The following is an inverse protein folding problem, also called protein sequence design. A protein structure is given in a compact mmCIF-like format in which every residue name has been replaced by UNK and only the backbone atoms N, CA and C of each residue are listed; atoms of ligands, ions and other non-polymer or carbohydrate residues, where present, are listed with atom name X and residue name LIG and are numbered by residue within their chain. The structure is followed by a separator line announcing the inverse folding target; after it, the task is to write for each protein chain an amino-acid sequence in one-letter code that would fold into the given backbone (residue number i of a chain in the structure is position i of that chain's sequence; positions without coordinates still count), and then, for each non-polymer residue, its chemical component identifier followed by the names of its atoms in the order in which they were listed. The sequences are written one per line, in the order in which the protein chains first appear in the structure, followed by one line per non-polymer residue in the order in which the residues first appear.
data_IF_612977855779
#
_entry.id   IF_612977855779
#
_cell.length_a   1.000
_cell.length_b   1.000
_cell.length_c   1.000
_cell.angle_alpha   90.00
_cell.angle_beta   90.00
_cell.angle_gamma   90.00
#
_symmetry.space_group_name_H-M   'P 1'
#
loop_
_entity.id
_entity.type
_entity.pdbx_description
1 polymer ?
#
# COMPACT_ATOMS: atom_id res chain seq x y z
N UNK A 1 23.95 -22.99 8.57
CA UNK A 1 22.74 -22.06 7.52
C UNK A 1 23.64 -20.76 7.80
N UNK A 2 24.66 -19.79 7.93
CA UNK A 2 24.97 -18.64 8.24
C UNK A 2 25.44 -17.39 7.48
N UNK A 3 24.47 -16.23 7.20
CA UNK A 3 24.57 -15.67 6.48
C UNK A 3 26.07 -14.62 6.57
N UNK A 4 27.60 -14.55 5.89
CA UNK A 4 27.97 -14.65 5.75
C UNK A 4 28.48 -12.94 5.14
N UNK A 5 28.66 -12.02 6.05
CA UNK A 5 28.91 -10.60 5.35
C UNK A 5 29.71 -10.43 4.17
N UNK A 6 28.70 -9.85 2.88
CA UNK A 6 29.49 -9.64 1.80
C UNK A 6 29.47 -10.81 0.52
N UNK A 7 28.85 -11.96 1.03
CA UNK A 7 28.47 -12.94 -0.06
C UNK A 7 27.31 -12.57 -0.17
N UNK A 8 26.56 -13.74 -0.88
CA UNK A 8 25.20 -13.85 -1.66
C UNK A 8 25.34 -15.35 -1.99
N UNK A 9 25.99 -16.05 -1.69
CA UNK A 9 26.46 -17.41 -1.86
C UNK A 9 25.34 -18.24 -1.05
N UNK A 10 24.83 -18.16 0.26
CA UNK A 10 23.89 -18.86 1.18
C UNK A 10 22.85 -18.50 0.98
N UNK A 11 22.45 -16.79 0.75
CA UNK A 11 21.47 -16.33 0.60
C UNK A 11 20.55 -16.82 -0.95
N UNK A 12 21.30 -17.05 -1.66
CA UNK A 12 20.84 -17.47 -3.14
C UNK A 12 20.78 -18.40 -3.57
N UNK A 13 21.40 -19.17 -2.59
CA UNK A 13 21.01 -20.81 -2.38
C UNK A 13 19.68 -21.42 -1.64
N UNK A 14 18.99 -20.38 -1.18
CA UNK A 14 18.05 -20.26 -0.41
C UNK A 14 17.16 -19.80 -0.69
N UNK A 15 17.50 -18.27 -1.84
CA UNK A 15 15.54 -17.91 -1.94
C UNK A 15 16.10 -17.44 -3.57
N UNK A 16 15.18 -17.30 -4.26
CA UNK A 16 15.46 -17.17 -5.38
C UNK A 16 15.38 -15.48 -6.27
N UNK A 17 16.71 -14.56 -5.43
CA UNK A 17 16.30 -13.13 -5.32
C UNK A 17 16.51 -12.89 -7.20
N UNK A 18 16.36 -11.66 -7.66
CA UNK A 18 16.39 -11.04 -8.77
C UNK A 18 17.71 -10.91 -9.09
N UNK A 19 18.75 -10.81 -8.33
CA UNK A 19 19.96 -10.41 -8.18
C UNK A 19 20.79 -11.99 -8.57
N UNK A 20 20.04 -12.74 -7.69
CA UNK A 20 21.13 -14.53 -7.53
C UNK A 20 21.92 -15.08 -8.89
N UNK A 21 20.79 -14.63 -10.21
CA UNK A 21 21.49 -14.84 -11.32
C UNK A 21 22.78 -14.19 -11.83
N UNK A 22 23.15 -13.04 -11.02
CA UNK A 22 23.84 -11.82 -11.61
C UNK A 22 25.36 -11.88 -10.55
N UNK A 23 25.32 -13.12 -9.51
CA UNK A 23 26.30 -12.60 -8.38
C UNK A 23 26.86 -14.16 -8.51
N UNK A 24 28.11 -14.22 -7.51
CA UNK A 24 28.66 -15.28 -7.24
C UNK A 24 29.72 -15.78 -8.35
N UNK A 25 29.24 -16.45 -9.67
CA UNK A 25 29.77 -17.26 -10.79
C UNK A 25 29.33 -16.42 -12.17
N UNK A 26 29.81 -16.86 -13.16
CA UNK A 26 29.51 -16.27 -14.54
C UNK A 26 28.05 -16.91 -14.78
N UNK A 27 27.46 -18.03 -14.54
CA UNK A 27 26.40 -18.17 -14.61
C UNK A 27 25.19 -17.93 -13.72
N UNK A 28 25.24 -17.11 -12.69
CA UNK A 28 25.26 -16.60 -11.42
C UNK A 28 24.77 -18.18 -9.87
N UNK A 29 23.77 -17.76 -9.39
CA UNK A 29 23.64 -18.86 -7.97
C UNK A 29 22.17 -19.39 -7.98
N UNK A 30 22.26 -20.52 -8.46
CA UNK A 30 21.06 -21.24 -8.20
C UNK A 30 20.25 -21.80 -7.04
N UNK A 31 19.39 -21.30 -6.83
CA UNK A 31 18.32 -22.04 -5.50
C UNK A 31 18.17 -23.28 -5.61
N UNK A 32 18.53 -24.14 -4.22
CA UNK A 32 18.28 -25.15 -3.89
C UNK A 32 16.79 -25.76 -4.35
N UNK A 33 15.98 -25.18 -3.76
CA UNK A 33 14.43 -25.04 -3.86
C UNK A 33 13.81 -23.80 -4.45
N UNK A 34 13.13 -24.12 -5.13
CA UNK A 34 12.07 -23.63 -6.36
C UNK A 34 10.68 -23.60 -6.36
N UNK A 35 9.80 -22.63 -6.64
CA UNK A 35 8.14 -22.87 -7.15
C UNK A 35 8.56 -23.67 -8.64
N UNK A 36 7.60 -24.44 -9.27
CA UNK A 36 7.56 -25.35 -10.15
C UNK A 36 7.22 -24.06 -10.98
N UNK A 37 7.34 -24.29 -12.44
CA UNK A 37 7.42 -23.77 -13.41
C UNK A 37 6.46 -24.23 -14.23
N UNK A 38 5.75 -23.13 -14.68
CA UNK A 38 4.09 -23.50 -15.34
C UNK A 38 4.20 -23.09 -16.97
N UNK A 39 4.09 -23.94 -17.90
CA UNK A 39 4.23 -23.34 -19.19
C UNK A 39 2.86 -23.22 -19.67
N UNK A 40 2.52 -21.91 -20.22
CA UNK A 40 1.66 -21.57 -20.64
C UNK A 40 2.00 -20.74 -22.19
N UNK A 41 1.04 -21.62 -22.98
CA UNK A 41 1.00 -21.40 -24.56
C UNK A 41 2.49 -21.12 -25.09
N UNK A 42 3.54 -22.28 -24.80
CA UNK A 42 4.88 -22.31 -25.50
C UNK A 42 5.97 -21.09 -24.19
N UNK A 43 5.00 -20.22 -23.81
CA UNK A 43 5.69 -19.64 -22.46
C UNK A 43 6.05 -20.37 -21.65
N UNK A 44 7.24 -20.52 -20.92
CA UNK A 44 7.65 -20.82 -19.20
C UNK A 44 7.47 -19.71 -18.68
N UNK A 45 6.95 -19.89 -17.52
CA UNK A 45 6.75 -18.87 -16.68
C UNK A 45 6.64 -19.36 -15.15
N UNK A 46 8.39 -18.66 -14.50
CA UNK A 46 8.65 -18.88 -13.09
C UNK A 46 8.11 -18.61 -12.53
N UNK A 47 7.49 -18.95 -11.53
CA UNK A 47 7.45 -18.76 -10.05
C UNK A 47 5.71 -18.37 -10.02
N UNK A 48 4.88 -19.07 -10.39
CA UNK A 48 3.70 -18.37 -11.21
C UNK A 48 3.00 -17.68 -9.11
N UNK A 49 2.80 -18.73 -8.55
CA UNK A 49 2.62 -18.51 -6.65
C UNK A 49 3.19 -16.62 -6.47
N UNK A 50 4.40 -16.21 -6.89
CA UNK A 50 4.71 -15.12 -6.15
C UNK A 50 4.09 -14.10 -7.18
N UNK A 51 4.61 -14.83 -8.86
CA UNK A 51 3.29 -13.49 -9.39
C UNK A 51 2.22 -13.58 -9.06
N UNK A 52 1.65 -14.16 -8.60
CA UNK A 52 -0.47 -13.62 -7.94
C UNK A 52 -0.31 -12.95 -7.34
N UNK A 53 0.73 -12.89 -6.07
CA UNK A 53 0.98 -12.14 -5.35
C UNK A 53 1.79 -10.45 -5.54
N UNK A 54 2.48 -10.59 -6.68
CA UNK A 54 2.76 -9.12 -7.06
C UNK A 54 1.53 -8.37 -7.78
N UNK A 55 0.65 -9.43 -8.73
CA UNK A 55 -0.46 -8.54 -9.06
C UNK A 55 -1.27 -8.22 -8.14
N UNK A 56 -2.02 -8.86 -7.01
CA UNK A 56 -2.57 -8.60 -5.71
C UNK A 56 -1.94 -7.42 -5.08
N UNK A 57 -0.55 -7.45 -4.84
CA UNK A 57 0.40 -5.89 -4.41
C UNK A 57 -0.23 -4.71 -5.10
N UNK A 58 -0.07 -4.66 -6.52
CA UNK A 58 -0.56 -3.85 -7.31
C UNK A 58 -1.49 -2.95 -7.37
N UNK A 59 -2.54 -3.74 -7.26
CA UNK A 59 -3.93 -3.44 -7.00
C UNK A 59 -4.36 -3.24 -5.70
N UNK A 60 -3.90 -3.87 -4.40
CA UNK A 60 -4.32 -2.91 -3.42
C UNK A 60 -3.30 -1.82 -2.87
N UNK A 61 -1.98 -1.66 -3.70
CA UNK A 61 -1.35 -0.42 -3.79
C UNK A 61 -1.91 0.76 -4.35
N UNK A 62 -2.89 0.77 -5.85
CA UNK A 62 -3.83 0.98 -6.25
C UNK A 62 -5.13 2.01 -5.71
N UNK A 63 -5.59 0.92 -4.65
CA UNK A 63 -6.97 1.41 -3.72
C UNK A 63 -6.16 2.38 -3.02
N UNK A 64 -4.72 2.03 -2.02
CA UNK A 64 -3.82 2.99 -1.23
C UNK A 64 -3.93 4.16 -1.83
N UNK A 65 -3.78 4.38 -3.13
CA UNK A 65 -3.23 5.39 -3.78
C UNK A 65 -4.64 6.55 -3.89
N UNK A 66 -5.32 5.44 -4.29
CA UNK A 66 -7.05 6.34 -4.30
C UNK A 66 -7.49 7.09 -3.00
N UNK A 67 -7.06 5.81 -1.69
CA UNK A 67 -7.87 6.39 -0.57
C UNK A 67 -6.69 7.53 0.31
N UNK A 68 -5.80 7.85 -0.31
CA UNK A 68 -4.51 8.94 -0.13
C UNK A 68 -5.09 10.01 -0.74
N UNK A 69 -5.62 9.89 -2.30
CA UNK A 69 -5.65 10.98 -3.03
C UNK A 69 -6.73 11.84 -2.57
N UNK A 70 -7.93 10.93 -1.98
CA UNK A 70 -8.94 11.49 -1.69
C UNK A 70 -9.19 12.67 -0.42
N UNK A 71 -8.32 12.16 0.14
CA UNK A 71 -8.08 12.74 1.49
C UNK A 71 -7.60 14.87 0.87
N UNK A 72 -8.39 15.95 1.22
CA UNK A 72 -7.81 16.67 1.45
C UNK A 72 -6.99 17.87 2.15
N UNK A 73 -7.07 17.67 3.52
CA UNK A 73 -5.93 17.95 4.24
C UNK A 73 -5.48 16.59 5.10
N UNK A 74 -4.47 16.38 5.22
CA UNK A 74 -3.34 15.41 5.40
C UNK A 74 -2.18 15.48 5.72
N UNK A 75 -1.27 15.42 6.97
CA UNK A 75 0.00 15.84 6.75
C UNK A 75 1.02 14.53 6.00
N UNK A 76 1.95 15.11 5.74
CA UNK A 76 3.03 13.87 4.40
C UNK A 76 2.37 13.66 3.57
N UNK A 77 1.09 14.12 2.78
CA UNK A 77 -0.05 13.87 2.26
C UNK A 77 0.68 13.23 0.59
N UNK A 78 1.60 14.07 0.32
CA UNK A 78 2.47 13.87 -1.21
C UNK A 78 3.79 13.64 -1.34
N UNK A 79 4.01 13.46 0.14
CA UNK A 79 5.54 12.44 0.44
C UNK A 79 5.25 10.77 0.19
N UNK A 80 4.21 10.82 0.98
CA UNK A 80 3.95 9.19 1.19
C UNK A 80 3.03 8.74 -0.07
N UNK A 81 2.90 9.93 -0.75
CA UNK A 81 1.98 9.68 -2.29
C UNK A 81 3.20 9.07 -2.93
N UNK A 82 4.78 9.40 -2.95
CA UNK A 82 5.52 9.39 -3.67
C UNK A 82 6.29 7.79 -3.14
N UNK A 83 6.63 7.23 -1.83
CA UNK A 83 6.24 6.37 -1.74
C UNK A 83 5.57 5.08 -1.93
N UNK A 84 4.77 5.28 -2.36
CA UNK A 84 3.48 3.92 -2.81
C UNK A 84 3.51 4.08 -3.84
N UNK A 85 4.00 5.21 -4.90
CA UNK A 85 4.64 5.25 -6.46
C UNK A 85 5.56 4.29 -6.43
N UNK A 86 6.71 4.73 -5.58
CA UNK A 86 7.71 4.12 -5.65
C UNK A 86 7.45 2.05 -5.35
N UNK A 87 6.74 1.91 -5.23
CA UNK A 87 6.33 0.54 -4.28
C UNK A 87 5.67 0.13 -5.73
N UNK A 88 4.88 0.45 -6.13
CA UNK A 88 4.19 0.21 -7.58
C UNK A 88 4.68 -0.21 -8.55
N UNK A 89 5.69 0.89 -8.69
CA UNK A 89 6.95 0.73 -10.09
C UNK A 89 7.94 -1.14 -9.46
N UNK A 90 8.25 -0.52 -8.41
CA UNK A 90 9.08 -2.18 -7.94
C UNK A 90 8.37 -3.12 -7.62
N UNK A 91 6.81 -3.77 -7.65
CA UNK A 91 5.81 -4.49 -7.85
C UNK A 91 6.08 -4.96 -9.42
N UNK A 92 5.72 -3.89 -10.04
CA UNK A 92 5.81 -3.98 -11.71
C UNK A 92 6.96 -4.66 -11.74
N UNK A 93 7.59 -4.26 -11.80
CA UNK A 93 9.50 -4.80 -11.94
C UNK A 93 9.48 -6.39 -11.24
N UNK A 94 9.15 -6.35 -10.70
CA UNK A 94 9.53 -7.41 -9.62
C UNK A 94 8.45 -8.61 -10.20
N UNK A 95 7.35 -8.39 -10.69
CA UNK A 95 6.66 -9.37 -11.53
C UNK A 95 7.30 -9.52 -12.57
N UNK A 96 8.10 -8.38 -13.83
CA UNK A 96 8.73 -9.02 -14.76
C UNK A 96 9.80 -9.74 -14.95
N UNK A 97 10.74 -9.58 -13.41
CA UNK A 97 11.72 -10.68 -13.25
C UNK A 97 11.19 -11.96 -12.48
N UNK A 98 11.08 -11.89 -11.75
CA UNK A 98 10.49 -13.10 -11.03
C UNK A 98 9.46 -14.40 -11.79
N UNK A 99 9.03 -13.33 -12.77
CA UNK A 99 7.89 -14.27 -13.68
C UNK A 99 9.30 -15.17 -14.96
N UNK A 100 10.24 -14.02 -15.07
CA UNK A 100 10.89 -14.77 -15.97
C UNK A 100 10.40 -14.77 -17.61
N UNK A 101 9.79 -13.29 -17.54
CA UNK A 101 9.29 -12.47 -18.73
C UNK A 101 10.35 -11.94 -19.18
N UNK A 102 11.17 -11.80 -18.32
CA UNK A 102 12.46 -10.99 -19.25
C UNK A 102 13.30 -12.29 -18.42
N UNK A 103 14.01 -13.20 -19.71
CA UNK A 103 14.98 -14.24 -19.03
C UNK A 103 15.78 -13.29 -18.49
N UNK A 104 16.58 -14.18 -17.75
CA UNK A 104 18.08 -13.83 -17.16
C UNK A 104 19.19 -13.98 -18.14
N UNK A 105 18.87 -14.63 -19.14
CA UNK A 105 19.53 -14.70 -20.43
C UNK A 105 19.96 -13.64 -21.03
N UNK A 106 18.66 -12.51 -21.14
CA UNK A 106 18.96 -12.03 -21.68
C UNK A 106 19.77 -10.64 -21.56
N UNK A 107 20.93 -10.13 -22.61
CA UNK A 107 21.53 -8.88 -22.20
C UNK A 107 20.93 -8.10 -21.43
N UNK A 108 19.60 -7.66 -21.57
CA UNK A 108 18.89 -6.51 -21.23
C UNK A 108 18.44 -6.80 -19.42
N UNK A 109 18.86 -8.54 -18.71
CA UNK A 109 18.14 -8.64 -17.42
C UNK A 109 18.78 -7.76 -16.33
N UNK A 110 20.48 -7.68 -16.90
CA UNK A 110 21.58 -7.40 -15.77
C UNK A 110 20.82 -5.26 -15.44
N UNK A 111 20.47 -4.74 -16.46
CA UNK A 111 19.87 -3.36 -16.56
C UNK A 111 18.56 -3.62 -15.93
N UNK A 112 17.68 -4.23 -16.07
CA UNK A 112 16.30 -3.84 -15.12
C UNK A 112 16.85 -4.72 -14.07
N UNK A 113 17.49 -5.64 -13.79
CA UNK A 113 18.05 -6.04 -12.07
C UNK A 113 18.37 -4.63 -11.33
N UNK A 114 19.07 -4.09 -12.08
CA UNK A 114 19.79 -2.63 -11.48
C UNK A 114 18.75 -1.70 -11.28
N UNK A 115 18.24 -1.62 -12.12
CA UNK A 115 16.87 -0.65 -11.98
C UNK A 115 16.00 -0.84 -10.98
N UNK A 116 15.91 -2.22 -10.80
CA UNK A 116 15.30 -2.73 -9.58
C UNK A 116 15.69 -2.68 -8.23
N UNK A 117 17.09 -2.59 -8.02
CA UNK A 117 18.14 -2.71 -6.71
C UNK A 117 18.09 -1.48 -6.53
N UNK A 118 18.03 -0.58 -7.41
CA UNK A 118 18.05 1.25 -7.26
C UNK A 118 16.78 1.57 -6.93
N UNK A 119 15.42 1.06 -7.00
CA UNK A 119 14.31 1.87 -7.01
C UNK A 119 14.12 1.02 -5.28
N UNK A 120 14.72 0.28 -4.85
CA UNK A 120 14.47 -0.70 -3.41
C UNK A 120 14.83 0.38 -2.78
N UNK A 121 16.36 0.22 -2.69
CA UNK A 121 17.04 1.60 -2.33
C UNK A 121 16.77 2.90 -2.34
N UNK A 122 16.16 3.07 -3.01
CA UNK A 122 15.34 4.61 -3.35
C UNK A 122 14.21 5.09 -2.09
N UNK A 123 13.29 3.43 -2.31
CA UNK A 123 11.93 3.24 -1.61
C UNK A 123 12.15 3.35 -0.16
N UNK A 124 12.90 2.96 0.07
CA UNK A 124 13.29 2.86 1.68
C UNK A 124 14.11 4.04 2.03
N UNK A 125 14.92 4.75 1.20
CA UNK A 125 15.38 5.99 1.50
C UNK A 125 13.94 7.06 1.41
N UNK A 126 13.22 6.97 0.78
CA UNK A 126 11.31 7.69 1.08
C UNK A 126 10.90 7.59 2.11
N UNK A 127 10.52 6.09 2.23
CA UNK A 127 9.97 5.72 3.87
C UNK A 127 10.85 6.16 5.09
N UNK A 128 12.47 6.00 5.31
CA UNK A 128 13.27 7.10 5.80
C UNK A 128 12.85 8.56 5.86
N UNK A 129 12.94 9.13 5.37
CA UNK A 129 12.50 10.66 5.24
C UNK A 129 11.12 11.09 5.56
N UNK A 130 10.03 9.90 4.94
CA UNK A 130 8.56 10.26 5.10
C UNK A 130 8.51 10.17 7.07
N UNK A 131 9.47 9.19 7.59
CA UNK A 131 9.33 8.72 8.50
C UNK A 131 9.75 10.55 10.12
N UNK A 132 10.69 11.24 8.87
CA UNK A 132 10.84 12.42 10.01
C UNK A 132 10.30 13.53 9.42
N UNK A 133 8.92 13.27 9.08
CA UNK A 133 7.85 14.39 8.10
C UNK A 133 6.41 14.48 9.31
N UNK A 134 6.75 13.70 10.10
CA UNK A 134 5.92 13.63 11.15
C UNK A 134 6.56 14.58 12.34
N UNK A 135 8.31 14.82 12.51
CA UNK A 135 8.29 16.04 13.65
C UNK A 135 8.25 17.10 12.91
N UNK A 136 7.74 17.20 12.03
CA UNK A 136 7.61 18.63 11.77
C UNK A 136 8.94 19.86 11.30
N UNK A 137 9.99 18.96 11.21
CA UNK A 137 11.27 19.74 11.07
C UNK A 137 11.41 20.55 9.40
N UNK A 138 10.61 20.33 8.69
CA UNK A 138 10.25 21.20 7.68
C UNK A 138 8.81 21.44 7.23
N UNK A 139 8.22 22.13 7.44
CA UNK A 139 6.74 22.42 6.88
C UNK A 139 6.08 21.75 5.29
N UNK A 140 5.41 20.62 5.95
CA UNK A 140 5.25 19.89 4.93
C UNK A 140 4.31 20.18 4.00
N UNK A 141 4.87 19.32 2.78
CA UNK A 141 3.81 19.84 1.63
C UNK A 141 4.39 20.82 0.94
N UNK A 142 5.31 21.82 1.75
CA UNK A 142 6.42 22.89 0.88
C UNK A 142 6.98 22.32 -0.26
N UNK A 143 7.76 23.42 -1.23
CA UNK A 143 7.96 22.93 -2.36
C UNK A 143 9.32 22.19 -2.03
N UNK A 144 9.85 22.64 -0.68
CA UNK A 144 11.56 22.72 -0.49
C UNK A 144 11.64 20.98 0.08
N UNK A 145 10.55 20.58 0.91
CA UNK A 145 10.22 19.18 1.33
C UNK A 145 10.14 18.07 0.46
N UNK A 146 9.89 18.53 -1.00
CA UNK A 146 9.04 17.95 -1.58
C UNK A 146 10.71 17.14 -2.73
N UNK A 147 11.62 18.63 -2.73
CA UNK A 147 12.37 18.63 -3.81
C UNK A 147 13.51 17.55 -2.98
N UNK A 148 13.44 17.77 -1.77
CA UNK A 148 14.48 17.20 -1.20
C UNK A 148 14.03 15.96 -0.97
N UNK A 149 13.13 15.18 -0.61
CA UNK A 149 12.80 14.08 -0.56
C UNK A 149 12.84 13.28 -2.26
N UNK A 150 12.31 14.23 -3.32
CA UNK A 150 12.96 13.78 -4.57
C UNK A 150 14.06 13.64 -4.77
N UNK A 151 15.09 14.76 -4.56
CA UNK A 151 16.12 14.41 -4.48
C UNK A 151 17.54 13.43 -4.03
N UNK A 152 16.89 13.12 -2.86
CA UNK A 152 17.48 12.50 -1.95
C UNK A 152 17.09 11.04 -2.59
N UNK A 153 16.26 10.42 -2.59
CA UNK A 153 15.36 9.10 -3.41
C UNK A 153 16.17 9.31 -4.63
N UNK A 154 16.24 10.14 -5.98
CA UNK A 154 17.09 9.98 -6.74
C UNK A 154 18.58 9.40 -6.77
N UNK A 155 19.38 10.38 -5.93
CA UNK A 155 20.49 10.00 -5.35
C UNK A 155 21.05 8.93 -5.13
N UNK A 156 19.94 8.09 -3.97
CA UNK A 156 20.16 7.14 -3.64
C UNK A 156 20.00 5.81 -4.93
N UNK A 157 18.87 6.22 -5.51
CA UNK A 157 18.86 5.74 -6.86
C UNK A 157 19.69 5.46 -7.83
N UNK A 158 19.89 6.82 -8.29
CA UNK A 158 21.67 7.01 -9.37
C UNK A 158 22.71 5.74 -8.22
N UNK A 159 23.32 6.33 -7.06
CA UNK A 159 24.43 5.61 -6.73
C UNK A 159 24.12 4.00 -6.64
N UNK A 160 22.78 3.35 -6.30
CA UNK A 160 22.64 2.09 -6.00
C UNK A 160 22.60 1.36 -7.55
N UNK A 161 21.88 2.09 -8.07
CA UNK A 161 22.00 1.31 -10.03
C UNK A 161 23.67 1.45 -9.97
N UNK A 162 24.32 2.37 -10.17
CA UNK A 162 25.44 2.86 -10.64
C UNK A 162 26.06 1.13 -9.96
N UNK A 163 26.00 1.04 -8.72
CA UNK A 163 26.68 -0.15 -8.18
C UNK A 163 26.62 -1.44 -8.50
N UNK A 164 25.31 -2.02 -8.51
CA UNK A 164 25.10 -2.88 -9.05
C UNK A 164 25.18 -3.22 -10.47
N UNK A 165 25.25 -2.20 -11.26
CA UNK A 165 25.85 -2.81 -12.60
C UNK A 165 27.28 -2.52 -12.75
N UNK A 166 27.85 -2.06 -12.18
CA UNK A 166 29.27 -2.02 -12.10
C UNK A 166 29.80 -3.55 -11.46
N UNK A 167 28.56 -3.98 -10.67
CA UNK A 167 29.31 -5.17 -9.81
C UNK A 167 28.91 -6.01 -10.93
N UNK A 168 27.61 -6.16 -11.71
CA UNK A 168 27.29 -7.07 -12.89
C UNK A 168 28.28 -7.06 -13.71
N UNK A 169 28.50 -6.22 -14.06
CA UNK A 169 29.23 -6.20 -15.34
C UNK A 169 31.25 -6.05 -15.13
N UNK A 170 31.38 -6.02 -13.79
CA UNK A 170 33.36 -5.86 -13.65
C UNK A 170 33.38 -4.76 -14.25
N UNK A 171 32.81 -3.44 -13.66
CA UNK A 171 33.43 -2.20 -13.71
C UNK A 171 33.74 -1.52 -12.51
N UNK A 172 35.01 -0.42 -12.86
CA UNK A 172 35.48 0.16 -11.62
C UNK A 172 36.22 -0.65 -10.76
N UNK A 173 36.61 -1.98 -10.46
CA UNK A 173 36.74 -2.95 -9.57
C UNK A 173 35.79 -3.38 -8.84
N UNK A 174 34.83 -3.46 -9.03
CA UNK A 174 33.40 -3.93 -8.35
C UNK A 174 33.80 -5.78 -9.22
N UNK A 175 33.44 -6.97 -8.39
CA UNK A 175 33.33 -7.66 -8.50
C UNK A 175 32.22 -9.34 -8.15
N UNK A 176 31.48 -9.61 -9.39
CA UNK A 176 30.05 -10.30 -8.96
C UNK A 176 30.57 -11.34 -7.82
N UNK A 177 31.66 -11.79 -7.84
CA UNK A 177 32.38 -12.82 -6.71
C UNK A 177 32.54 -12.48 -5.14
N UNK A 178 32.67 -10.54 -5.42
CA UNK A 178 32.53 -10.48 -3.94
C UNK A 178 31.93 -9.24 -3.77
N UNK A 179 30.50 -9.23 -4.35
CA UNK A 179 29.71 -8.46 -4.24
C UNK A 179 29.45 -7.25 -2.71
N UNK A 180 30.00 -6.64 -2.31
CA UNK A 180 30.35 -6.29 -0.89
C UNK A 180 29.16 -4.84 -0.95
N UNK A 181 30.08 -4.34 -1.89
CA UNK A 181 28.55 -2.75 -2.25
C UNK A 181 27.43 -3.41 -2.46
N UNK A 182 27.07 -4.52 -3.33
CA UNK A 182 25.75 -4.86 -2.93
C UNK A 182 24.96 -5.38 -2.01
N UNK A 183 25.38 -6.46 -1.83
CA UNK A 183 25.15 -6.77 -0.18
C UNK A 183 25.09 -5.42 0.96
N UNK A 184 25.86 -4.06 0.92
CA UNK A 184 25.27 -2.87 1.63
C UNK A 184 24.27 -2.30 1.13
N UNK A 185 23.76 -2.36 0.26
CA UNK A 185 22.74 -1.46 -0.62
C UNK A 185 21.40 -2.11 -0.90
N UNK A 186 21.57 -3.91 -1.13
CA UNK A 186 20.73 -4.55 -0.71
C UNK A 186 19.65 -5.25 0.14
N UNK A 187 21.02 -5.07 1.07
CA UNK A 187 20.39 -5.96 2.67
C UNK A 187 20.91 -4.94 3.77
N UNK A 188 21.84 -4.36 3.94
CA UNK A 188 22.08 -3.51 5.19
C UNK A 188 21.55 -1.98 4.96
N UNK A 189 21.13 -1.52 3.94
CA UNK A 189 20.56 -0.25 3.73
C UNK A 189 18.93 -0.33 4.45
N UNK A 190 18.19 -1.09 3.39
CA UNK A 190 17.01 -1.47 3.94
C UNK A 190 16.55 -1.38 5.15
N UNK A 191 17.59 -2.65 5.91
CA UNK A 191 17.49 -2.99 7.14
C UNK A 191 17.53 -1.65 8.10
N UNK A 192 18.53 -0.88 7.82
CA UNK A 192 18.83 0.33 8.40
C UNK A 192 17.64 1.09 8.77
N UNK A 193 17.48 1.80 7.38
CA UNK A 193 16.20 3.29 6.89
C UNK A 193 14.83 2.27 7.68
N UNK A 194 14.66 0.91 7.73
CA UNK A 194 13.41 0.52 8.69
C UNK A 194 13.79 0.66 9.80
N UNK A 195 14.50 -0.45 10.72
CA UNK A 195 14.76 0.13 12.11
C UNK A 195 15.12 1.64 12.55
N UNK A 196 15.40 2.63 12.05
CA UNK A 196 15.09 4.15 12.40
C UNK A 196 13.82 4.44 11.79
N UNK A 197 13.29 4.15 10.86
CA UNK A 197 11.69 4.33 10.51
C UNK A 197 10.89 3.97 11.75
N UNK A 198 11.15 2.86 12.65
CA UNK A 198 10.17 2.14 13.31
C UNK A 198 10.78 2.79 14.70
N UNK A 199 11.70 3.42 15.07
CA UNK A 199 12.00 3.78 16.34
C UNK A 199 11.80 5.36 15.89
N UNK A 200 11.67 6.36 14.94
CA UNK A 200 10.92 7.40 14.60
C UNK A 200 9.71 7.52 14.51
N UNK A 201 8.91 6.62 14.66
CA UNK A 201 7.62 6.24 14.34
C UNK A 201 7.36 5.99 16.06
N UNK A 202 7.81 5.27 16.75
CA UNK A 202 8.14 5.18 18.22
C UNK A 202 7.78 6.15 18.90
N UNK A 203 8.90 7.02 18.68
CA UNK A 203 9.07 8.32 19.50
C UNK A 203 8.13 9.25 19.12
N UNK A 204 7.83 9.36 18.09
CA UNK A 204 6.44 10.18 17.50
C UNK A 204 5.26 9.97 18.19
N UNK A 205 5.12 9.33 18.25
CA UNK A 205 3.48 8.46 18.65
C UNK A 205 3.58 8.50 20.12
N UNK A 206 4.90 8.11 21.43
CA UNK A 206 4.76 8.57 22.91
C UNK A 206 5.29 10.08 23.23
N UNK A 207 5.70 10.42 22.35
CA UNK A 207 6.50 11.95 22.63
C UNK A 207 5.17 13.27 22.14
N UNK A 208 4.09 12.79 21.33
CA UNK A 208 3.44 14.28 20.22
C UNK A 208 2.08 13.45 20.35
N UNK A 209 1.35 12.21 20.32
CA UNK A 209 0.47 11.91 19.93
C UNK A 209 -0.41 11.73 21.74
N UNK A 210 -1.28 12.16 21.55
CA UNK A 210 -2.52 11.63 22.66
C UNK A 210 -3.08 10.35 22.01
N UNK A 211 -3.56 9.90 21.05
CA UNK A 211 -3.99 8.55 20.50
C UNK A 211 -2.80 7.88 20.23
N UNK A 212 -3.01 6.25 20.97
CA UNK A 212 -2.01 5.20 21.02
C UNK A 212 -2.39 4.25 20.28
N UNK A 213 -4.01 4.19 19.62
CA UNK A 213 -4.15 3.39 18.83
C UNK A 213 -2.98 2.79 17.40
N UNK A 214 -2.27 4.27 16.93
CA UNK A 214 -1.63 4.05 16.19
C UNK A 214 -0.09 3.03 16.10
N UNK A 215 0.22 2.69 17.44
CA UNK A 215 1.21 1.49 18.30
C UNK A 215 0.59 0.83 17.36
N UNK A 216 -0.37 0.38 17.30
CA UNK A 216 -1.05 -0.97 16.99
C UNK A 216 -0.47 -1.30 15.22
N UNK A 217 -0.50 -0.18 14.61
CA UNK A 217 0.12 -0.49 13.18
C UNK A 217 1.33 -0.89 13.02
N UNK A 218 2.41 0.05 13.85
CA UNK A 218 3.76 0.08 14.02
C UNK A 218 4.13 -1.76 14.51
N UNK A 219 3.65 -1.77 15.49
CA UNK A 219 3.67 -3.23 15.85
C UNK A 219 4.00 -4.36 15.31
N UNK A 220 2.24 -4.26 14.31
CA UNK A 220 2.27 -5.37 12.91
C UNK A 220 2.40 -5.32 12.29
N UNK A 221 3.12 -4.06 11.69
CA UNK A 221 4.05 -3.47 10.39
C UNK A 221 4.97 -4.27 10.78
N UNK A 222 6.25 -4.22 11.81
CA UNK A 222 7.19 -4.34 12.02
C UNK A 222 7.33 -6.10 12.29
N UNK A 223 6.12 -6.73 12.65
CA UNK A 223 6.00 -8.16 13.03
C UNK A 223 6.13 -8.87 11.54
N UNK A 224 5.32 -8.19 10.78
CA UNK A 224 5.24 -9.12 9.44
C UNK A 224 6.37 -8.52 8.36
N UNK A 225 7.17 -7.58 8.76
CA UNK A 225 8.49 -7.22 8.48
C UNK A 225 9.32 -8.47 8.65
N UNK A 226 9.70 -8.38 9.67
CA UNK A 226 10.33 -9.19 10.21
C UNK A 226 10.03 -10.68 10.24
N UNK A 227 8.89 -10.97 10.14
CA UNK A 227 8.36 -12.71 9.65
C UNK A 227 9.11 -12.76 8.13
N UNK A 228 8.76 -11.57 7.10
CA UNK A 228 9.29 -11.86 6.05
C UNK A 228 10.35 -12.23 5.96
N UNK A 229 11.55 -11.11 6.85
CA UNK A 229 12.62 -11.42 6.51
C UNK A 229 13.22 -13.32 7.46
N UNK A 230 12.70 -13.04 8.28
CA UNK A 230 13.06 -14.40 8.93
C UNK A 230 12.63 -15.62 7.87
N UNK A 231 11.11 -15.93 7.14
CA UNK A 231 10.73 -16.63 6.35
C UNK A 231 11.56 -16.69 5.04
N UNK A 232 12.49 -15.69 4.16
CA UNK A 232 13.03 -15.68 3.48
C UNK A 232 14.90 -16.29 3.66
N UNK A 233 14.81 -15.71 4.68
CA UNK A 233 16.50 -16.37 4.98
C UNK A 233 16.51 -17.68 5.94
N UNK A 234 15.87 -18.10 6.60
CA UNK A 234 15.95 -19.40 7.36
C UNK A 234 15.21 -20.27 6.91
N UNK A 235 13.78 -20.30 6.40
CA UNK A 235 12.64 -21.41 6.55
C UNK A 235 12.45 -21.40 4.73
N UNK A 236 13.33 -20.63 4.20
CA UNK A 236 12.66 -20.09 2.44
C UNK A 236 12.74 -22.05 2.20
N UNK A 237 13.96 -22.73 1.88
CA UNK A 237 14.01 -24.11 1.62
C UNK A 237 12.97 -24.67 2.47
N UNK A 238 12.93 -24.99 3.53
CA UNK A 238 12.28 -25.74 4.72
C UNK A 238 10.56 -25.91 4.19
N UNK A 239 9.82 -24.58 3.81
CA UNK A 239 8.52 -24.54 3.41
C UNK A 239 8.67 -24.78 1.86
N UNK A 240 9.35 -24.79 0.65
CA UNK A 240 9.48 -25.30 -0.28
C UNK A 240 9.82 -26.41 -0.36
N UNK A 241 10.43 -27.26 0.46
CA UNK A 241 10.64 -29.30 0.33
C UNK A 241 9.02 -29.55 0.99
N UNK A 242 8.88 -29.16 2.31
CA UNK A 242 7.39 -29.39 2.87
C UNK A 242 6.31 -29.70 1.85
N UNK A 243 6.08 -28.28 1.30
CA UNK A 243 4.92 -27.92 0.29
C UNK A 243 5.19 -28.87 -1.14
N UNK A 244 6.55 -29.53 -1.62
CA UNK A 244 6.73 -30.16 -2.47
C UNK A 244 6.72 -29.42 -3.58
N UNK A 245 7.45 -28.05 -3.49
CA UNK A 245 8.17 -26.83 -4.55
C UNK A 245 6.65 -26.44 -5.19
N UNK A 246 5.71 -26.41 -4.56
CA UNK A 246 4.08 -25.48 -5.59
C UNK A 246 4.05 -24.21 -4.91
N UNK A 247 4.81 -24.23 -3.25
CA UNK A 247 5.33 -22.78 -3.36
C UNK A 247 6.88 -22.70 -2.72
N UNK A 248 6.84 -21.40 -2.85
CA UNK A 248 8.48 -20.90 -2.00
C UNK A 248 8.30 -20.17 -1.09
N UNK A 249 9.53 -19.73 -0.66
CA UNK A 249 9.85 -18.76 0.76
C UNK A 249 9.16 -17.13 0.02
N UNK A 250 10.12 -16.85 -1.62
CA UNK A 250 9.82 -15.75 -2.00
C UNK A 250 7.89 -14.93 -2.05
N UNK A 251 6.74 -16.22 -2.57
CA UNK A 251 5.35 -15.92 -2.28
C UNK A 251 5.29 -15.73 -0.60
N UNK A 252 5.75 -16.22 0.19
CA UNK A 252 4.89 -15.66 1.45
C UNK A 252 5.93 -14.51 2.42
N UNK A 253 7.18 -14.62 1.94
CA UNK A 253 8.00 -12.99 1.71
C UNK A 253 7.24 -11.77 0.91
N UNK A 254 7.04 -12.14 0.02
CA UNK A 254 5.79 -11.12 -0.88
C UNK A 254 4.65 -10.70 0.11
N UNK A 255 3.89 -11.72 0.23
CA UNK A 255 2.82 -11.44 1.15
C UNK A 255 3.15 -10.82 2.41
N UNK A 256 3.88 -10.96 3.12
CA UNK A 256 3.67 -10.60 4.12
C UNK A 256 4.87 -8.81 4.05
N UNK A 257 5.61 -8.42 2.90
CA UNK A 257 5.82 -7.37 2.61
C UNK A 257 4.71 -6.62 1.90
N UNK A 258 3.96 -6.90 1.20
CA UNK A 258 3.02 -6.33 0.98
C UNK A 258 1.91 -6.21 2.54
N UNK A 259 1.43 -7.02 3.13
CA UNK A 259 1.44 -6.56 4.87
C UNK A 259 1.43 -5.26 5.50
N UNK A 260 3.18 -5.82 5.89
CA UNK A 260 3.84 -4.41 5.90
C UNK A 260 3.96 -3.41 5.45
N UNK A 261 3.43 -3.28 4.04
CA UNK A 261 3.35 -1.77 3.69
C UNK A 261 1.78 -0.91 3.93
N UNK A 262 0.66 -2.08 4.39
CA UNK A 262 -0.44 -1.90 4.08
C UNK A 262 -0.41 -1.13 5.78
N UNK A 263 0.19 -1.96 6.61
CA UNK A 263 0.45 -1.33 7.88
C UNK A 263 1.09 0.22 7.83
N UNK A 264 2.04 0.24 6.98
CA UNK A 264 2.43 1.69 6.76
C UNK A 264 1.37 2.46 6.29
N UNK A 265 0.62 2.45 5.41
CA UNK A 265 -0.77 2.66 4.89
C UNK A 265 -1.48 3.31 5.84
N UNK A 266 -1.96 2.01 6.85
CA UNK A 266 -3.25 2.17 8.22
C UNK A 266 -2.30 3.38 8.98
N UNK A 267 -0.83 3.27 9.55
CA UNK A 267 -0.30 4.21 10.48
C UNK A 267 -0.74 5.31 9.43
N UNK A 268 -0.29 5.74 8.85
CA UNK A 268 -0.03 7.44 7.97
C UNK A 268 -1.91 7.43 7.87
N UNK A 269 -2.51 6.95 7.80
CA UNK A 269 -4.11 7.09 7.52
C UNK A 269 -4.73 7.36 8.97
N UNK A 270 -4.19 6.79 10.33
CA UNK A 270 -4.60 6.37 11.61
C UNK A 270 -4.58 7.76 12.00
N UNK A 271 -2.61 8.54 11.69
CA UNK A 271 -2.44 9.68 12.56
C UNK A 271 -3.06 11.09 11.95
N UNK A 272 -3.64 10.63 10.39
CA UNK A 272 -4.54 11.81 9.85
C UNK A 272 -6.14 12.00 9.91
N UNK A 273 -6.91 11.05 10.87
CA UNK A 273 -8.35 11.61 10.98
C UNK A 273 -9.00 12.39 11.36
N UNK A 274 -7.97 13.50 11.97
CA UNK A 274 -8.72 14.60 12.27
C UNK A 274 -9.37 15.53 11.39
N UNK A 275 -8.72 15.62 10.17
CA UNK A 275 -9.01 16.46 9.22
C UNK A 275 -10.24 16.53 8.58
N UNK A 276 -11.29 15.02 8.89
CA UNK A 276 -12.24 15.29 7.88
C UNK A 276 -13.51 15.70 8.43
N UNK A 277 -13.62 16.04 9.70
CA UNK A 277 -14.32 17.15 10.76
C UNK A 277 -14.91 18.82 10.31
N UNK A 278 -13.74 19.27 9.29
CA UNK A 278 -14.29 20.29 8.27
C UNK A 278 -14.95 20.44 7.12
N UNK A 279 -15.56 18.91 6.45
CA UNK A 279 -16.17 18.99 5.66
C UNK A 279 -17.74 18.81 6.39
N UNK A 280 -17.89 20.06 6.48
CA UNK A 280 -19.24 20.78 7.06
C UNK A 280 -20.56 19.93 6.37
N UNK A 281 -21.13 18.82 6.19
CA UNK A 281 -21.93 18.06 5.41
C UNK A 281 -22.67 19.53 5.08
N UNK A 282 -23.12 19.32 4.14
CA UNK A 282 -24.10 20.38 3.42
C UNK A 282 -25.63 20.56 3.98
N UNK A 283 -25.94 20.19 4.86
CA UNK A 283 -26.54 20.74 5.71
C UNK A 283 -26.14 21.62 6.85
N UNK A 284 -26.63 22.92 5.95
CA UNK A 284 -26.70 24.16 6.75
C UNK A 284 -27.23 24.00 7.89
N UNK A 285 -25.67 24.14 9.68
CA UNK A 285 -26.16 24.72 10.38
C UNK A 285 -27.42 25.65 10.61
N UNK A 286 -28.35 25.81 10.32
CA UNK A 286 -29.60 26.83 10.49
C UNK A 286 -29.30 27.12 11.70
N UNK A 287 -28.35 28.48 12.04
CA UNK A 287 -28.65 28.95 13.43
C UNK A 287 -30.74 29.70 13.42
N UNK A 288 -31.19 29.08 14.09
CA UNK A 288 -32.48 28.91 14.56
C UNK A 288 -31.91 30.49 15.37
N UNK A 289 -32.27 32.17 14.77
CA UNK A 289 -32.20 32.96 15.41
C UNK A 289 -33.47 32.89 16.33
N UNK A 290 -33.37 32.37 17.65
CA UNK A 290 -34.10 32.30 18.62
C UNK A 290 -35.05 33.61 19.50
N UNK A 291 -34.88 34.60 18.84
CA UNK A 291 -35.15 35.62 19.26
C UNK A 291 -36.23 36.79 18.41
N UNK A 292 -37.28 36.75 18.65
CA UNK A 292 -38.31 37.14 17.83
C UNK A 292 -38.50 38.83 18.09
N UNK A 293 -37.77 39.36 18.55
CA UNK A 293 -37.60 40.54 18.74
C UNK A 293 -36.78 41.39 17.73
N UNK A 294 -36.16 40.53 16.55
CA UNK A 294 -34.77 41.20 16.16
C UNK A 294 -35.94 40.88 14.35
N UNK A 295 -37.05 40.18 14.35
CA UNK A 295 -37.38 40.07 13.14
C UNK A 295 -38.30 41.22 13.14
N UNK A 296 -37.57 42.45 12.43
CA UNK A 296 -38.18 43.67 11.81
C UNK A 296 -39.50 43.08 11.36
N UNK A 297 -40.94 44.09 12.19
CA UNK A 297 -42.30 43.84 11.53
C UNK A 297 -42.27 44.36 10.27
N UNK A 298 -43.01 43.15 9.41
CA UNK A 298 -44.09 44.22 8.51
C UNK A 298 -44.72 42.60 8.27
N UNK A 299 -45.86 42.14 7.98
CA UNK A 299 -46.68 41.72 7.63
C UNK A 299 -46.69 40.28 7.00
N UNK A 300 -47.32 39.06 8.22
CA UNK A 300 -47.98 38.03 7.75
C UNK A 300 -48.89 37.81 6.52
N UNK A 301 -48.71 37.83 5.66
CA UNK A 301 -49.62 37.11 4.74
C UNK A 301 -48.96 35.80 4.28
N UNK A 302 -50.24 34.94 4.40
CA UNK A 302 -49.76 33.19 3.82
C UNK A 302 -49.47 32.71 2.83
N UNK A 303 -48.21 32.92 2.70
CA UNK A 303 -47.18 31.80 1.93
C UNK A 303 -45.88 30.50 2.50
N UNK A 304 -46.33 29.72 2.75
CA UNK A 304 -45.55 28.63 3.38
C UNK A 304 -45.97 27.50 3.96
N UNK A 305 -46.93 26.85 3.36
CA UNK A 305 -47.42 25.18 3.58
C UNK A 305 -46.24 24.20 2.88
N UNK A 306 -45.15 24.27 3.21
CA UNK A 306 -44.21 23.36 2.89
C UNK A 306 -43.72 22.39 3.96
N UNK A 307 -43.85 22.81 5.10
CA UNK A 307 -42.90 21.73 6.41
C UNK A 307 -42.95 20.51 6.00
N UNK A 308 -41.86 20.05 5.31
CA UNK A 308 -41.16 18.55 5.38
C UNK A 308 -40.90 17.54 5.96
N UNK A 309 -41.79 17.16 7.56
CA UNK A 309 -41.81 16.44 8.46
C UNK A 309 -43.11 16.38 9.01
N UNK A 310 -43.70 14.81 8.65
CA UNK A 310 -44.40 14.00 9.07
C UNK A 310 -43.69 12.47 8.59
N UNK A 311 -43.10 12.25 9.55
CA UNK A 311 -42.86 10.52 9.06
C UNK A 311 -44.27 9.23 8.50
N UNK A 312 -43.39 8.71 7.60
CA UNK A 312 -43.81 7.73 7.69
C UNK A 312 -43.97 6.98 6.28
N UNK A 313 -43.02 6.37 5.97
CA UNK A 313 -42.58 5.76 4.52
C UNK A 313 -41.63 4.77 4.25
N UNK A 314 -41.88 3.33 3.72
CA UNK A 314 -41.22 2.11 3.70
C UNK A 314 -40.16 2.41 2.51
N UNK A 315 -38.97 1.73 2.88
CA UNK A 315 -37.64 1.99 2.12
C UNK A 315 -37.86 1.47 0.73
N UNK A 316 -37.23 2.35 -0.24
CA UNK A 316 -36.90 2.61 -1.67
C UNK A 316 -36.32 1.72 -2.16
N UNK A 317 -36.96 0.54 -2.77
CA UNK A 317 -35.95 -0.72 -3.52
C UNK A 317 -35.04 0.12 -4.72
N UNK A 318 -34.16 -0.71 -4.71
CA UNK A 318 -33.17 -1.17 -5.58
C UNK A 318 -33.72 -1.95 -6.85
N UNK A 319 -34.21 -1.62 -7.21
CA UNK A 319 -33.73 -2.40 -8.58
C UNK A 319 -35.53 -2.56 -9.11
N UNK A 320 -35.44 -1.76 -10.71
CA UNK A 320 -36.13 -1.72 -11.66
C UNK A 320 -37.81 -1.74 -11.43
N UNK A 321 -37.96 -0.52 -11.65
CA UNK A 321 -39.65 0.01 -12.03
C UNK A 321 -40.93 -0.30 -11.95
N UNK A 322 -41.73 0.60 -11.42
CA UNK A 322 -43.14 0.24 -11.31
C UNK A 322 -43.58 0.31 -9.87
N UNK A 323 -44.07 1.32 -8.90
CA UNK A 323 -44.83 1.07 -8.03
C UNK A 323 -46.11 0.56 -8.07
N UNK A 324 -46.29 -0.10 -6.68
CA UNK A 324 -47.75 -0.94 -6.52
C UNK A 324 -48.76 0.12 -6.45
N UNK A 325 -49.19 1.40 -7.39
CA UNK A 325 -50.41 1.82 -7.27
C UNK A 325 -51.48 1.63 -8.80
N UNK A 326 -50.42 1.46 -9.64
CA UNK A 326 -50.96 0.49 -11.15
C UNK A 326 -52.06 -0.68 -10.90
N UNK A 327 -51.68 -1.37 -9.77
CA UNK A 327 -52.56 -2.83 -9.77
C UNK A 327 -54.15 -2.96 -8.69
N UNK A 328 -54.57 -1.71 -8.33
CA UNK A 328 -55.77 -1.61 -7.80
C UNK A 328 -56.54 -0.71 -8.21
N UNK A 329 -56.76 -0.17 -9.17
CA UNK A 329 -57.86 0.69 -10.23
C UNK A 329 -59.03 -0.02 -10.64
N UNK A 330 -59.64 -1.01 -9.76
CA UNK A 330 -60.56 -0.97 -10.16
C UNK A 330 -61.10 -2.05 -9.32
N UNK A 331 -62.30 -1.78 -8.30
CA UNK A 331 -63.81 -2.11 -7.86
C UNK A 331 -64.63 -1.60 -7.02
N UNK A 332 -65.92 -1.30 -7.49
CA UNK A 332 -66.85 -1.25 -7.02
C UNK A 332 -67.02 -1.11 -5.31
N UNK A 333 -67.64 0.07 -4.93
CA UNK A 333 -68.31 0.53 -3.60
C UNK A 333 -69.36 -0.63 -3.15
N UNK A 334 -69.81 -0.49 -1.57
CA UNK A 334 -70.46 -0.75 -0.53
C UNK A 334 -69.60 -0.82 0.37
N UNK A 335 -70.30 -0.40 1.75
CA UNK A 335 -71.62 0.01 2.04
C UNK A 335 -71.59 -0.58 3.54
N UNK A 336 -71.20 -0.33 4.67
CA UNK A 336 -71.36 -1.18 5.99
C UNK A 336 -71.34 0.09 6.86
N UNK A 337 -71.69 0.00 8.49
CA UNK A 337 -72.58 -0.78 9.01
C UNK A 337 -73.74 -0.95 9.00
N UNK A 338 -74.50 -1.75 9.73
CA UNK A 338 -75.83 -2.44 9.66
C UNK A 338 -76.26 -1.11 10.74
N UNK A 339 -77.87 -0.65 10.88
CA UNK A 339 -78.58 -0.08 11.86
C UNK A 339 -78.93 -0.81 12.98
N UNK A 340 -79.10 0.12 14.22
CA UNK A 340 -79.91 -0.04 15.28
C UNK A 340 -81.43 0.42 15.18
N UNK A 341 -82.27 0.00 15.36
CA UNK A 341 -84.16 0.35 15.62
C UNK A 341 -84.18 1.13 16.22
N UNK A 342 -85.19 2.07 16.14
CA UNK A 342 -86.06 2.39 16.75
C UNK A 342 -87.23 3.54 16.32
N UNK A 343 -88.35 3.27 15.98
CA UNK A 343 -89.42 3.75 15.94
C UNK A 343 -89.75 5.01 15.04
#
# INVERSE_FOLDING_TARGET
MGVKFGSFDEICQTAALVICPLVGSTQGIEPSCYSRNVEISGTLIFQPSTCFVHVVAIFMTGIMIFHIRSKYTAVGRKEILMFFYLYAIIELLAFFLDSGIIPTANVSYPWFAAVYTGLVAGAYTCLLINGFVGFQFAEDGTPLSLWFLRIATFVTFGVSLFVAIATFKKIAGFDYAKPIGLWIIYILWPLICTVVYIVSQLILVFRTLEDRWPIGDIVFGTAFFTVAQVILFAFSNTICDAIKHYIDGLFFFTLCMLLSVMMVYKYWDSITREDLEFSVGSKATVWEVKDPLLAGGNDYGDEDSASNYTHAGPPASLVGGVSGKQLYGGAGGRGYPPPVERY
#
